data_IF_318618108061
#
_entry.id   IF_318618108061
#
_cell.length_a   1.000
_cell.length_b   1.000
_cell.length_c   1.000
_cell.angle_alpha   90.00
_cell.angle_beta   90.00
_cell.angle_gamma   90.00
#
_symmetry.space_group_name_H-M   'P 1'
#
loop_
_entity.id
_entity.type
_entity.pdbx_description
1 polymer ?
#
# COMPACT_ATOMS: atom_id res chain seq x y z
N UNK A 1 -24.04 -12.06 -1.19
CA UNK A 1 -23.54 -10.25 -1.50
C UNK A 1 -23.83 -10.39 -3.36
N UNK A 2 -23.35 -11.40 -4.62
CA UNK A 2 -23.94 -11.21 -5.50
C UNK A 2 -25.51 -11.01 -5.54
N UNK A 3 -25.94 -12.37 -4.87
CA UNK A 3 -27.72 -12.00 -5.63
C UNK A 3 -28.27 -11.10 -5.14
N UNK A 4 -27.98 -10.33 -3.82
CA UNK A 4 -28.03 -9.03 -2.93
C UNK A 4 -28.20 -7.94 -3.79
N UNK A 5 -26.76 -7.92 -4.70
CA UNK A 5 -26.67 -6.14 -5.50
C UNK A 5 -26.51 -6.65 -6.44
N UNK A 6 -27.18 -8.24 -7.12
CA UNK A 6 -26.75 -8.03 -8.91
C UNK A 6 -28.19 -8.68 -9.20
N UNK A 7 -29.64 -9.50 -8.63
CA UNK A 7 -30.21 -9.88 -8.94
C UNK A 7 -31.24 -8.91 -9.63
N UNK A 8 -31.53 -7.61 -9.11
CA UNK A 8 -32.33 -7.28 -9.81
C UNK A 8 -31.90 -6.71 -11.10
N UNK A 9 -31.22 -6.16 -10.76
CA UNK A 9 -30.24 -5.69 -12.56
C UNK A 9 -30.34 -7.09 -13.10
N UNK A 10 -29.93 -7.71 -13.07
CA UNK A 10 -29.87 -9.13 -13.88
C UNK A 10 -31.29 -8.90 -14.75
N UNK A 11 -32.40 -9.11 -13.75
CA UNK A 11 -33.90 -9.59 -14.41
C UNK A 11 -34.05 -8.33 -15.02
N UNK A 12 -34.30 -7.45 -14.69
CA UNK A 12 -34.14 -5.90 -15.36
C UNK A 12 -33.77 -6.12 -16.81
N UNK A 13 -32.27 -6.54 -16.77
CA UNK A 13 -31.82 -7.03 -18.11
C UNK A 13 -32.32 -7.70 -18.88
N UNK A 14 -32.34 -8.94 -18.64
CA UNK A 14 -33.17 -10.36 -18.90
C UNK A 14 -34.31 -9.75 -19.48
N UNK A 15 -35.40 -9.20 -19.21
CA UNK A 15 -36.62 -8.81 -19.75
C UNK A 15 -36.59 -7.55 -20.90
N UNK A 16 -35.43 -6.91 -20.79
CA UNK A 16 -35.27 -6.32 -22.13
C UNK A 16 -34.49 -6.68 -23.13
N UNK A 17 -33.94 -7.90 -22.56
CA UNK A 17 -33.49 -8.91 -24.23
C UNK A 17 -34.73 -9.46 -24.48
N UNK A 18 -35.75 -10.41 -23.78
CA UNK A 18 -36.64 -10.91 -24.41
C UNK A 18 -37.40 -9.95 -24.96
N UNK A 19 -37.62 -8.66 -25.22
CA UNK A 19 -38.50 -7.59 -25.68
C UNK A 19 -37.72 -7.30 -26.75
N UNK A 20 -36.41 -7.39 -26.87
CA UNK A 20 -35.56 -6.97 -27.83
C UNK A 20 -35.66 -8.38 -28.84
N UNK A 21 -36.32 -9.75 -28.63
CA UNK A 21 -35.54 -10.81 -29.23
C UNK A 21 -34.63 -11.27 -29.15
N UNK A 22 -33.86 -10.94 -28.03
CA UNK A 22 -32.80 -11.51 -28.20
C UNK A 22 -32.13 -12.60 -26.62
N UNK A 23 -32.98 -13.58 -26.80
CA UNK A 23 -33.20 -14.70 -25.57
C UNK A 23 -31.61 -15.62 -25.57
N UNK A 24 -30.81 -15.18 -26.73
CA UNK A 24 -29.36 -16.08 -26.43
C UNK A 24 -28.71 -14.95 -25.47
N UNK A 25 -29.14 -14.26 -25.11
CA UNK A 25 -28.01 -12.64 -24.33
C UNK A 25 -28.67 -12.61 -22.81
N UNK A 26 -29.85 -13.12 -22.43
CA UNK A 26 -30.61 -13.44 -21.11
C UNK A 26 -28.80 -14.49 -19.86
N UNK A 27 -28.80 -13.59 -18.73
CA UNK A 27 -28.01 -14.21 -18.11
C UNK A 27 -28.65 -15.07 -17.45
N UNK A 28 -28.25 -16.17 -16.78
CA UNK A 28 -28.92 -17.05 -15.93
C UNK A 28 -28.22 -17.27 -14.59
N UNK A 29 -26.72 -16.39 -14.47
CA UNK A 29 -26.50 -16.82 -13.55
C UNK A 29 -25.54 -15.56 -13.47
N UNK A 30 -25.39 -14.28 -12.78
CA UNK A 30 -24.31 -13.30 -13.37
C UNK A 30 -22.59 -13.59 -12.40
N UNK A 31 -22.83 -14.83 -11.34
CA UNK A 31 -21.81 -15.03 -10.77
C UNK A 31 -20.80 -15.87 -11.50
N UNK A 32 -21.77 -16.83 -12.24
CA UNK A 32 -21.05 -17.47 -12.60
C UNK A 32 -20.73 -17.26 -14.32
N UNK A 33 -21.18 -16.16 -14.63
CA UNK A 33 -20.84 -15.45 -15.76
C UNK A 33 -19.58 -14.67 -15.33
N UNK A 34 -19.46 -14.43 -14.54
CA UNK A 34 -18.42 -13.36 -13.97
C UNK A 34 -16.91 -14.45 -13.87
N UNK A 35 -17.48 -15.24 -12.67
CA UNK A 35 -16.27 -16.61 -12.98
C UNK A 35 -15.62 -17.60 -13.90
N UNK A 36 -16.53 -17.51 -14.85
CA UNK A 36 -16.08 -17.54 -16.46
C UNK A 36 -15.53 -16.83 -17.52
N UNK A 37 -15.33 -15.45 -17.06
CA UNK A 37 -14.73 -14.30 -17.66
C UNK A 37 -13.29 -14.31 -17.29
N UNK A 38 -12.54 -14.90 -17.71
CA UNK A 38 -10.60 -14.53 -17.28
C UNK A 38 -10.53 -12.81 -17.22
N UNK A 39 -11.14 -11.62 -18.11
CA UNK A 39 -10.80 -10.21 -17.69
C UNK A 39 -11.79 -9.60 -17.06
N UNK A 40 -12.49 -10.42 -16.12
CA UNK A 40 -12.91 -9.49 -14.77
C UNK A 40 -12.40 -10.75 -13.67
N UNK A 41 -12.35 -10.16 -12.20
CA UNK A 41 -12.17 -10.60 -10.97
C UNK A 41 -13.60 -10.65 -10.00
N UNK A 42 -13.85 -11.52 -9.79
CA UNK A 42 -15.05 -11.90 -8.80
C UNK A 42 -15.32 -10.96 -7.99
N UNK A 43 -14.08 -10.73 -7.13
CA UNK A 43 -13.92 -10.14 -5.89
C UNK A 43 -12.52 -9.41 -5.71
N UNK A 44 -12.22 -8.53 -5.05
CA UNK A 44 -10.94 -7.86 -5.07
C UNK A 44 -10.44 -7.80 -3.29
N UNK A 45 -9.31 -8.48 -3.08
CA UNK A 45 -8.74 -8.25 -1.52
C UNK A 45 -8.42 -6.39 -1.26
N UNK A 46 -8.34 -5.92 0.02
CA UNK A 46 -7.65 -4.84 0.36
C UNK A 46 -7.19 -5.06 1.78
N UNK A 47 -5.16 -5.48 1.83
CA UNK A 47 -5.18 -5.36 3.34
C UNK A 47 -4.66 -3.95 3.82
N UNK A 48 -5.18 -4.16 4.95
CA UNK A 48 -4.99 -2.68 6.12
C UNK A 48 -3.94 -3.85 7.01
N UNK A 49 -2.60 -3.07 7.11
CA UNK A 49 -1.54 -3.17 8.02
C UNK A 49 -1.06 -1.87 8.62
N UNK A 50 -0.37 -1.98 10.23
CA UNK A 50 0.36 -0.71 10.66
C UNK A 50 1.46 -1.38 11.25
N UNK A 51 2.40 -0.97 11.18
CA UNK A 51 3.83 -1.11 11.87
C UNK A 51 4.39 -1.99 10.82
N UNK A 52 5.96 -3.06 11.52
CA UNK A 52 6.32 -3.89 10.75
C UNK A 52 6.38 -4.67 11.92
N UNK A 53 6.77 -6.27 11.05
CA UNK A 53 7.04 -7.15 12.50
C UNK A 53 8.24 -6.94 12.95
N UNK A 54 8.76 -5.74 13.40
CA UNK A 54 9.92 -5.31 14.40
C UNK A 54 9.53 -4.87 15.16
N UNK A 55 8.44 -4.04 14.94
CA UNK A 55 7.61 -2.80 16.14
C UNK A 55 6.56 -4.44 16.67
N UNK A 56 5.98 -5.43 15.75
CA UNK A 56 4.92 -6.09 17.04
C UNK A 56 5.56 -6.94 17.11
N UNK A 57 6.84 -7.36 17.00
CA UNK A 57 7.43 -8.77 18.17
C UNK A 57 7.82 -8.17 19.08
N UNK A 58 7.94 -6.25 19.74
CA UNK A 58 8.33 -6.39 21.00
C UNK A 58 6.66 -6.02 21.86
N UNK A 59 5.77 -6.37 21.74
CA UNK A 59 4.61 -6.03 22.06
C UNK A 59 4.01 -7.41 22.58
N UNK A 60 2.89 -7.40 23.60
CA UNK A 60 2.36 -8.46 24.05
C UNK A 60 1.19 -8.87 23.38
N UNK A 61 0.05 -9.59 23.18
CA UNK A 61 -0.93 -10.12 22.80
C UNK A 61 -2.23 -9.17 23.20
N UNK A 62 -2.30 -8.76 24.17
CA UNK A 62 -3.21 -7.77 25.05
C UNK A 62 -2.89 -6.34 23.83
N UNK A 63 -1.82 -5.98 23.81
CA UNK A 63 -1.33 -4.54 23.04
C UNK A 63 -1.79 -5.10 21.77
N UNK A 64 -1.29 -6.15 21.01
CA UNK A 64 -2.13 -6.67 19.67
C UNK A 64 -3.36 -6.39 19.36
N UNK A 65 -4.15 -6.75 20.49
CA UNK A 65 -5.60 -7.11 20.26
C UNK A 65 -6.35 -6.13 20.09
N UNK A 66 -5.86 -5.31 21.14
CA UNK A 66 -6.33 -3.53 20.38
C UNK A 66 -6.42 -2.95 19.29
N UNK A 67 -5.26 -3.75 18.50
CA UNK A 67 -6.24 -3.23 16.74
C UNK A 67 -7.19 -3.87 16.68
N UNK A 68 -8.03 -4.65 17.34
CA UNK A 68 -9.51 -4.92 16.83
C UNK A 68 -10.32 -3.56 16.80
N UNK A 69 -10.33 -2.71 17.51
CA UNK A 69 -10.66 -1.20 17.67
C UNK A 69 -10.33 -0.33 16.77
N UNK A 70 -9.51 -0.51 16.52
CA UNK A 70 -8.46 0.35 14.68
C UNK A 70 -8.68 -0.39 13.79
N UNK A 71 -8.91 -1.57 13.89
CA UNK A 71 -9.40 -2.09 12.39
C UNK A 71 -10.92 -2.22 12.40
N UNK A 72 -11.77 -2.09 13.50
CA UNK A 72 -13.10 -1.95 12.73
C UNK A 72 -13.29 -0.41 12.33
N UNK A 73 -12.67 0.70 12.58
CA UNK A 73 -13.01 2.25 12.82
C UNK A 73 -12.19 2.18 10.71
N UNK A 74 -11.09 1.90 10.74
CA UNK A 74 -10.25 1.47 9.02
C UNK A 74 -11.74 0.40 8.26
N UNK A 75 -12.40 -0.77 8.79
CA UNK A 75 -13.23 -0.80 8.00
C UNK A 75 -14.98 -0.09 7.53
N UNK A 76 -15.29 0.97 8.76
CA UNK A 76 -16.03 1.94 8.12
C UNK A 76 -15.61 2.97 7.61
N UNK A 77 -14.19 3.38 7.81
CA UNK A 77 -13.68 4.60 7.01
C UNK A 77 -13.37 4.30 5.40
N UNK A 78 -13.21 2.55 5.15
CA UNK A 78 -13.03 2.35 3.65
C UNK A 78 -14.66 2.44 3.62
N UNK A 79 -15.23 2.21 4.03
CA UNK A 79 -16.64 1.97 3.11
C UNK A 79 -17.34 3.17 3.23
N UNK A 80 -16.68 4.25 4.10
CA UNK A 80 -17.18 5.59 3.12
C UNK A 80 -16.79 6.15 2.12
N UNK A 81 -15.46 6.16 2.47
CA UNK A 81 -14.53 6.36 1.32
C UNK A 81 -14.72 5.71 0.00
N UNK A 82 -15.43 4.64 0.26
CA UNK A 82 -15.45 3.64 -1.23
C UNK A 82 -16.80 2.84 -1.33
N UNK A 83 -18.18 3.42 -1.51
CA UNK A 83 -19.27 3.00 -1.11
C UNK A 83 -19.84 2.39 -1.70
N UNK A 84 -19.12 2.42 -3.43
CA UNK A 84 -19.12 1.25 -4.35
C UNK A 84 -18.10 0.31 -4.43
N UNK A 85 -17.77 0.04 -3.43
CA UNK A 85 -16.92 -1.56 -2.85
C UNK A 85 -17.68 -2.35 -2.03
N UNK A 86 -18.50 -3.07 -2.20
CA UNK A 86 -19.59 -4.03 -1.35
C UNK A 86 -18.78 -4.67 -0.62
N UNK A 87 -18.34 -4.96 0.86
CA UNK A 87 -17.73 -5.47 1.63
C UNK A 87 -18.35 -7.02 1.73
N UNK A 88 -17.81 -8.06 1.60
CA UNK A 88 -18.42 -9.47 1.24
C UNK A 88 -17.83 -10.25 2.94
N UNK A 89 -16.66 -9.59 3.48
CA UNK A 89 -15.64 -10.08 4.16
C UNK A 89 -14.70 -9.57 4.95
N UNK A 90 -14.73 -9.28 6.57
CA UNK A 90 -13.42 -9.13 6.88
C UNK A 90 -12.89 -9.85 8.00
N UNK A 91 -11.42 -9.97 7.90
CA UNK A 91 -10.92 -11.29 8.87
C UNK A 91 -9.68 -9.93 9.55
N UNK A 92 -9.27 -10.24 10.93
CA UNK A 92 -8.11 -9.84 11.54
C UNK A 92 -7.53 -10.96 11.72
N UNK A 93 -6.32 -11.07 11.28
CA UNK A 93 -5.19 -11.84 11.79
C UNK A 93 -4.24 -11.32 13.12
N UNK A 94 -4.19 -12.26 13.36
CA UNK A 94 -3.18 -12.23 14.57
C UNK A 94 -2.26 -13.03 14.61
N UNK A 95 -2.18 -13.91 14.57
CA UNK A 95 -1.03 -15.44 14.17
C UNK A 95 -0.28 -15.13 12.95
N UNK A 96 0.27 -14.03 12.92
CA UNK A 96 1.23 -13.62 11.87
C UNK A 96 2.11 -12.48 12.33
N UNK A 97 3.00 -12.18 11.39
CA UNK A 97 4.03 -11.55 11.90
C UNK A 97 3.87 -9.90 12.54
N UNK A 98 2.48 -10.03 12.04
CA UNK A 98 1.92 -8.11 12.42
C UNK A 98 0.56 -8.73 12.70
N UNK A 99 -0.75 -8.05 13.10
CA UNK A 99 -1.75 -7.75 13.37
C UNK A 99 -2.31 -7.15 11.77
N UNK A 100 -3.19 -7.66 10.75
CA UNK A 100 -3.43 -6.84 9.62
C UNK A 100 -4.92 -7.32 9.58
N UNK A 101 -5.83 -6.71 8.81
CA UNK A 101 -7.22 -6.85 8.11
C UNK A 101 -7.46 -7.14 6.91
N UNK A 102 -7.74 -8.11 6.64
CA UNK A 102 -8.07 -8.59 5.21
C UNK A 102 -9.57 -8.23 5.11
N UNK A 103 -9.82 -8.01 3.97
CA UNK A 103 -10.81 -7.27 3.26
C UNK A 103 -11.57 -7.51 2.11
N UNK A 104 -12.34 -8.39 2.00
CA UNK A 104 -12.68 -9.32 0.53
C UNK A 104 -14.19 -8.26 0.03
N UNK A 105 -14.32 -8.12 -0.87
CA UNK A 105 -15.39 -7.23 -1.52
C UNK A 105 -15.65 -7.38 -2.88
N UNK A 106 -16.76 -6.57 -3.22
CA UNK A 106 -17.21 -6.81 -4.92
C UNK A 106 -17.33 -4.84 -5.55
N UNK A 107 -16.27 -4.55 -6.22
CA UNK A 107 -16.74 -3.49 -6.84
C UNK A 107 -17.56 -3.27 -7.97
N UNK A 108 -18.98 -2.11 -7.74
CA UNK A 108 -20.08 -2.18 -8.05
C UNK A 108 -19.85 -1.00 -9.18
N UNK A 109 -20.25 -1.30 -10.55
CA UNK A 109 -20.19 0.37 -11.26
C UNK A 109 -21.55 0.05 -11.71
N UNK A 110 -21.91 1.54 -11.84
CA UNK A 110 -23.26 1.50 -11.89
C UNK A 110 -23.55 2.50 -13.19
N UNK A 111 -24.68 2.98 -13.61
CA UNK A 111 -25.01 3.29 -15.54
C UNK A 111 -24.33 3.48 -16.04
N UNK A 112 -24.34 1.92 -16.81
CA UNK A 112 -23.50 1.02 -17.84
C UNK A 112 -24.28 1.48 -19.29
N UNK A 113 -23.58 1.89 -20.51
CA UNK A 113 -24.32 1.75 -21.58
C UNK A 113 -24.41 0.61 -22.60
N UNK A 114 -23.92 -0.35 -21.95
CA UNK A 114 -24.21 -1.80 -22.12
C UNK A 114 -24.08 -2.87 -21.29
N UNK A 115 -25.01 -3.78 -21.17
CA UNK A 115 -25.49 -5.08 -20.12
C UNK A 115 -26.35 -4.61 -19.70
N UNK A 116 -25.95 -4.89 -18.22
CA UNK A 116 -26.78 -4.78 -16.19
C UNK A 116 -26.65 -3.45 -16.29
N UNK A 117 -27.89 -2.73 -15.71
CA UNK A 117 -27.60 -1.03 -15.00
C UNK A 117 -26.17 -1.14 -13.97
N UNK A 118 -26.44 -2.35 -12.89
CA UNK A 118 -25.36 -2.74 -11.78
C UNK A 118 -24.58 -3.51 -12.64
N UNK A 119 -22.76 -3.68 -12.60
CA UNK A 119 -22.19 -4.88 -13.30
C UNK A 119 -21.03 -4.42 -12.00
N UNK A 120 -20.24 -6.06 -12.32
CA UNK A 120 -18.73 -5.49 -11.57
C UNK A 120 -18.39 -4.76 -12.26
N UNK A 121 -17.39 -3.89 -11.12
CA UNK A 121 -16.27 -2.97 -11.99
C UNK A 121 -15.30 -2.51 -11.97
N UNK A 122 -13.87 -3.38 -11.19
CA UNK A 122 -12.92 -3.01 -10.64
C UNK A 122 -12.18 -1.79 -11.41
N UNK A 123 -12.16 -1.93 -12.59
CA UNK A 123 -11.29 -0.54 -12.90
C UNK A 123 -11.70 0.93 -12.85
N UNK A 124 -13.53 0.95 -12.75
CA UNK A 124 -14.16 1.76 -12.29
C UNK A 124 -14.07 2.22 -11.46
N UNK A 125 -14.62 1.52 -10.26
CA UNK A 125 -14.03 2.06 -8.90
C UNK A 125 -12.43 2.22 -8.39
N UNK A 126 -11.35 1.46 -8.75
CA UNK A 126 -10.12 1.60 -8.21
C UNK A 126 -9.08 2.15 -9.44
N UNK A 127 -9.60 3.21 -9.97
CA UNK A 127 -8.67 3.83 -10.74
C UNK A 127 -7.59 3.46 -10.08
N UNK A 128 -6.54 4.52 -10.79
CA UNK A 128 -4.96 4.83 -10.52
C UNK A 128 -5.19 6.12 -9.53
N UNK A 129 -6.49 7.03 -9.81
CA UNK A 129 -6.04 8.31 -8.96
C UNK A 129 -7.04 8.14 -7.30
N UNK A 130 -8.29 6.98 -7.81
CA UNK A 130 -8.87 6.62 -6.32
C UNK A 130 -8.08 6.00 -5.30
N UNK A 131 -7.42 5.02 -5.89
CA UNK A 131 -6.17 3.81 -4.90
C UNK A 131 -5.24 4.75 -4.69
N UNK A 132 -5.12 6.23 -5.18
CA UNK A 132 -4.13 6.83 -4.33
C UNK A 132 -4.31 7.74 -3.18
N UNK A 133 -5.76 8.14 -3.71
CA UNK A 133 -6.69 9.02 -2.27
C UNK A 133 -7.39 7.88 -1.77
N UNK A 134 -7.40 6.81 -1.68
CA UNK A 134 -7.34 5.67 -0.56
C UNK A 134 -6.64 5.60 0.10
N UNK A 135 -5.47 5.40 -0.44
CA UNK A 135 -4.10 4.83 0.23
C UNK A 135 -3.89 5.86 0.99
N UNK A 136 -3.79 7.08 0.70
CA UNK A 136 -3.23 8.28 1.74
C UNK A 136 -4.48 8.67 2.46
N UNK A 137 -5.85 8.95 2.50
CA UNK A 137 -6.87 8.74 3.52
C UNK A 137 -6.28 7.95 4.45
N UNK A 138 -6.66 6.33 3.98
CA UNK A 138 -6.71 5.40 4.95
C UNK A 138 -5.30 5.33 5.86
N UNK A 139 -3.96 5.70 5.41
CA UNK A 139 -3.00 5.89 6.13
C UNK A 139 -3.24 7.34 7.52
N UNK A 140 -3.45 8.44 6.85
CA UNK A 140 -4.04 9.06 8.22
C UNK A 140 -5.31 9.05 9.09
N UNK A 141 -5.81 7.99 8.28
CA UNK A 141 -7.15 7.52 9.57
C UNK A 141 -6.87 6.38 10.18
N UNK A 142 -5.81 5.17 9.57
CA UNK A 142 -5.17 4.47 10.77
C UNK A 142 -4.49 4.70 11.23
N UNK A 143 -3.54 5.73 11.28
CA UNK A 143 -2.79 6.50 12.60
C UNK A 143 -3.64 7.39 13.62
N UNK A 144 -4.37 7.99 13.16
CA UNK A 144 -5.16 8.76 13.89
C UNK A 144 -5.97 7.93 15.49
N UNK A 145 -6.86 6.53 14.57
CA UNK A 145 -7.30 5.72 15.07
C UNK A 145 -6.53 4.63 15.88
N UNK A 146 -5.38 4.62 15.89
CA UNK A 146 -4.37 4.17 16.19
C UNK A 146 -3.58 4.82 17.64
N UNK A 147 -3.39 6.03 17.20
CA UNK A 147 -3.16 6.89 18.37
C UNK A 147 -3.57 7.41 19.45
N UNK A 148 -5.40 7.32 18.97
CA UNK A 148 -6.54 7.24 19.84
C UNK A 148 -7.14 6.33 20.98
N UNK A 149 -6.94 5.32 20.04
CA UNK A 149 -6.72 3.97 20.70
C UNK A 149 -5.38 3.50 21.95
N UNK A 150 -4.50 3.81 21.63
CA UNK A 150 -3.63 3.08 22.41
C UNK A 150 -2.70 4.75 23.47
N UNK A 151 -3.94 5.63 23.38
CA UNK A 151 -3.03 6.79 23.60
C UNK A 151 -2.07 7.57 23.52
N UNK A 152 -1.62 7.33 22.09
CA UNK A 152 0.04 7.78 21.92
C UNK A 152 0.03 8.61 20.80
N UNK A 153 1.16 9.30 20.39
CA UNK A 153 0.97 10.54 19.53
C UNK A 153 2.16 10.17 18.57
N UNK A 154 2.20 8.58 17.46
CA UNK A 154 2.88 8.60 16.31
C UNK A 154 2.54 9.02 15.23
N UNK A 155 3.78 9.11 14.42
CA UNK A 155 3.93 9.72 13.22
C UNK A 155 4.31 8.36 12.06
N UNK A 156 3.35 8.78 11.01
CA UNK A 156 3.67 7.66 9.68
C UNK A 156 4.99 7.95 9.26
N UNK A 157 5.71 7.12 8.88
CA UNK A 157 6.98 7.38 7.83
C UNK A 157 6.63 7.71 6.79
N UNK A 158 7.61 8.88 5.99
CA UNK A 158 7.79 9.02 4.95
C UNK A 158 7.46 8.26 4.14
N UNK A 159 6.17 8.03 2.92
CA UNK A 159 6.02 6.82 2.23
C UNK A 159 7.44 6.47 1.34
N UNK A 160 7.87 5.77 1.40
CA UNK A 160 8.95 5.52 0.80
C UNK A 160 8.28 4.27 -1.02
N UNK A 161 8.98 4.65 -1.94
CA UNK A 161 8.67 4.08 -3.32
C UNK A 161 8.98 2.62 -3.16
N UNK A 162 7.66 2.10 -3.52
CA UNK A 162 7.34 0.21 -3.47
C UNK A 162 8.19 0.07 -4.26
N UNK A 163 7.86 -1.67 -4.37
CA UNK A 163 8.23 -2.33 -5.62
C UNK A 163 7.16 -2.15 -6.92
N UNK A 164 8.59 -2.40 -7.97
CA UNK A 164 7.69 -2.43 -9.11
C UNK A 164 7.11 -3.86 -9.89
N UNK A 165 7.26 -4.80 -9.08
CA UNK A 165 7.02 -6.19 -9.06
C UNK A 165 6.33 -6.81 -8.14
N UNK A 166 5.00 -7.28 -7.83
CA UNK A 166 4.96 -8.88 -6.91
C UNK A 166 6.07 -9.42 -6.92
N UNK A 167 6.36 -9.73 -5.70
CA UNK A 167 7.81 -11.41 -5.30
C UNK A 167 6.35 -12.37 -4.95
N UNK A 168 6.58 -13.31 -5.33
CA UNK A 168 5.75 -14.42 -5.13
C UNK A 168 6.78 -14.87 -3.39
N UNK A 169 5.62 -15.24 -2.67
CA UNK A 169 5.65 -15.41 -1.11
C UNK A 169 7.30 -16.45 -0.90
N UNK A 170 7.54 -17.14 -1.70
CA UNK A 170 8.65 -18.34 -1.58
C UNK A 170 10.00 -17.60 -1.91
N UNK A 171 10.08 -16.45 -2.86
CA UNK A 171 11.20 -15.51 -2.94
C UNK A 171 11.23 -14.43 -2.14
N UNK A 172 10.26 -14.11 -0.76
CA UNK A 172 10.55 -12.89 -0.21
C UNK A 172 11.28 -13.19 0.98
N UNK A 173 11.81 -14.45 1.27
CA UNK A 173 13.11 -14.32 2.42
C UNK A 173 14.53 -14.27 1.94
N UNK A 174 14.65 -14.14 -0.08
CA UNK A 174 15.61 -14.18 -0.70
C UNK A 174 15.68 -12.28 -0.57
N UNK A 175 14.77 -12.05 -0.97
CA UNK A 175 14.29 -10.24 -1.63
C UNK A 175 14.91 -9.75 0.05
N UNK A 176 14.22 -10.14 0.69
CA UNK A 176 14.59 -9.24 2.75
C UNK A 176 16.05 -9.03 2.39
N UNK A 177 16.34 -10.57 2.30
CA UNK A 177 17.93 -10.30 2.51
C UNK A 177 18.88 -9.92 1.82
N UNK A 178 18.56 -9.85 0.55
CA UNK A 178 18.86 -9.04 -0.62
C UNK A 178 18.73 -7.03 0.03
N UNK A 179 17.58 -7.23 0.39
CA UNK A 179 17.22 -5.48 0.65
C UNK A 179 18.55 -4.79 1.67
N UNK A 180 17.72 -5.73 3.06
CA UNK A 180 18.93 -5.61 4.05
C UNK A 180 20.73 -5.40 3.47
N UNK A 181 20.72 -6.60 2.38
CA UNK A 181 22.87 -6.01 2.45
C UNK A 181 22.45 -5.05 1.36
N UNK A 182 21.65 -4.66 0.32
CA UNK A 182 22.04 -3.65 -0.01
C UNK A 182 21.66 -1.94 1.05
N UNK A 183 20.99 -2.51 1.97
CA UNK A 183 20.48 -0.91 3.07
C UNK A 183 22.17 -0.92 3.72
N UNK A 184 22.94 -1.77 4.01
CA UNK A 184 24.02 -1.95 4.45
C UNK A 184 25.38 -1.28 3.62
N UNK A 185 24.86 -1.74 2.62
CA UNK A 185 26.21 -1.17 1.32
C UNK A 185 25.52 0.43 1.41
N UNK A 186 24.72 0.66 1.17
CA UNK A 186 24.56 2.46 1.15
C UNK A 186 25.11 3.07 2.35
N UNK A 187 24.86 2.59 3.21
CA UNK A 187 25.15 3.14 4.55
C UNK A 187 26.91 3.18 4.71
N UNK A 188 27.42 2.17 4.61
CA UNK A 188 28.84 1.73 4.37
C UNK A 188 29.23 2.89 3.25
N UNK A 189 28.58 3.44 2.20
CA UNK A 189 28.95 4.19 1.23
C UNK A 189 28.71 6.18 1.35
N UNK A 190 28.04 6.04 2.29
CA UNK A 190 27.41 7.56 2.93
C UNK A 190 28.64 7.33 3.88
N UNK A 191 29.11 6.82 4.82
CA UNK A 191 30.05 6.65 5.77
C UNK A 191 31.38 6.69 4.98
N UNK A 192 31.85 6.30 4.01
CA UNK A 192 32.99 6.11 2.79
C UNK A 192 32.91 7.37 2.11
N UNK A 193 32.02 8.00 1.72
CA UNK A 193 31.84 9.20 1.33
C UNK A 193 31.89 10.67 2.14
N UNK A 194 31.61 11.05 3.18
CA UNK A 194 31.82 11.51 4.53
C UNK A 194 33.45 11.59 4.85
N UNK A 195 33.67 10.04 4.95
CA UNK A 195 35.71 10.20 4.80
C UNK A 195 36.31 10.87 4.13
N UNK A 196 35.45 10.72 2.97
CA UNK A 196 36.41 11.64 1.58
C UNK A 196 36.33 12.78 1.65
N UNK A 197 35.58 13.16 1.96
CA UNK A 197 35.32 14.51 1.92
C UNK A 197 35.67 15.19 3.15
N UNK A 198 35.84 14.76 4.10
CA UNK A 198 37.01 15.21 5.76
C UNK A 198 38.84 15.26 4.85
N UNK A 199 38.56 13.85 4.52
CA UNK A 199 40.42 13.86 3.88
C UNK A 199 40.64 14.95 3.03
N UNK A 200 39.56 15.34 2.05
CA UNK A 200 40.01 16.08 0.75
C UNK A 200 40.51 17.71 1.74
N UNK A 201 39.18 17.83 2.64
CA UNK A 201 39.53 19.07 3.15
C UNK A 201 40.96 19.40 4.01
N UNK A 202 41.24 18.02 4.55
CA UNK A 202 42.59 18.15 5.56
C UNK A 202 43.29 18.08 4.33
N UNK A 203 43.69 17.49 3.60
CA UNK A 203 44.61 17.83 2.21
C UNK A 203 44.73 19.05 2.00
N UNK A 204 43.53 19.98 1.26
CA UNK A 204 43.37 21.58 0.97
C UNK A 204 44.12 22.24 2.40
N UNK A 205 43.74 21.90 3.75
CA UNK A 205 44.57 23.05 4.79
C UNK A 205 46.06 22.26 4.62
N UNK A 206 46.27 21.01 4.65
CA UNK A 206 47.78 20.96 4.51
C UNK A 206 48.53 21.85 3.63
N UNK A 207 47.55 21.65 2.39
CA UNK A 207 48.40 22.85 1.19
C UNK A 207 48.32 24.26 1.52
N UNK A 208 47.53 24.41 1.78
CA UNK A 208 47.51 25.78 2.61
C UNK A 208 48.30 26.44 3.39
N UNK A 209 48.78 25.33 3.99
CA UNK A 209 50.09 25.51 5.25
C UNK A 209 51.37 25.26 4.74
N UNK A 210 51.55 24.94 3.63
CA UNK A 210 52.54 24.37 3.15
C UNK A 210 53.18 25.61 2.25
N UNK A 211 51.91 26.22 1.56
CA UNK A 211 52.56 27.14 0.87
C UNK A 211 52.62 28.88 1.57
N UNK A 212 51.90 28.59 3.05
CA UNK A 212 52.02 29.59 3.80
C UNK A 212 53.91 29.89 4.38
N UNK A 213 54.23 28.84 4.97
CA UNK A 213 55.68 28.28 5.15
C UNK A 213 56.44 28.65 4.20
N UNK A 214 56.58 28.44 2.77
CA UNK A 214 57.14 28.35 1.83
C UNK A 214 57.66 29.94 1.29
N UNK A 215 55.97 30.43 1.59
CA UNK A 215 55.95 31.95 1.69
C UNK A 215 57.09 33.01 2.59
N UNK A 216 57.06 32.44 3.75
CA UNK A 216 57.39 32.74 5.21
C UNK A 216 59.24 32.87 4.97
N UNK A 217 59.61 31.41 4.53
CA UNK A 217 60.84 31.33 4.13
C UNK A 217 61.63 32.12 2.91
N UNK A 218 60.87 32.50 2.02
CA UNK A 218 61.49 33.49 1.17
C UNK A 218 62.05 35.02 1.56
N UNK A 219 60.72 34.94 2.53
CA UNK A 219 60.60 36.94 3.31
C UNK A 219 62.33 36.40 3.85
N UNK A 220 62.59 35.26 4.69
CA UNK A 220 63.47 35.41 5.14
C UNK A 220 64.46 35.25 4.79
N UNK A 221 64.97 34.75 3.38
CA UNK A 221 65.91 34.54 2.76
C UNK A 221 66.33 36.15 1.81
N UNK A 222 65.49 36.98 1.98
CA UNK A 222 65.92 38.34 1.28
C UNK A 222 66.23 39.54 2.08
N UNK A 223 66.48 38.96 3.57
CA UNK A 223 67.37 40.23 4.40
C UNK A 223 68.68 39.62 5.24
#
# INVERSE_FOLDING_TARGET
>A
LYLEEFEEARLEYNKEQENKGRNDRKITDYFKKISDNSKNDLACEIIIELGDKKYWDTKDDKFKYKMTNVFKEQLNDLQELVPDFKIASAIIHYDETSPHLHIVGVPIKYKNKNGMSKQVGKGDVFTRDSLRTIQDKMRTLCIASFNKEYGLNNILKKKEKGRNKDINVKDMTNYQAMKEELNKNKEALEIASKKSNELDKTTNDIKDTINNLKKAQIVKNTY
#
